data_IF_147213329912
#
_entry.id   IF_147213329912
#
_cell.length_a   1.000
_cell.length_b   1.000
_cell.length_c   1.000
_cell.angle_alpha   90.00
_cell.angle_beta   90.00
_cell.angle_gamma   90.00
#
_symmetry.space_group_name_H-M   'P 1'
#
loop_
_entity.id
_entity.type
_entity.pdbx_description
1 polymer ?
#
# COMPACT_ATOMS: atom_id res chain seq x y z
N UNK A 1 -12.26 16.64 2.68
CA UNK A 1 -11.59 15.51 3.51
C UNK A 1 -11.90 14.51 2.80
N UNK A 2 -10.93 13.72 2.81
CA UNK A 2 -11.01 12.34 2.34
C UNK A 2 -10.95 11.32 3.23
N UNK A 3 -11.23 10.19 3.40
CA UNK A 3 -10.44 8.97 4.08
C UNK A 3 -11.28 7.57 4.17
N UNK A 4 -10.49 6.91 4.44
CA UNK A 4 -10.65 5.42 4.31
C UNK A 4 -11.58 4.70 5.31
N UNK A 5 -12.36 3.61 5.27
CA UNK A 5 -13.06 2.77 6.56
C UNK A 5 -13.47 1.58 6.00
N UNK A 6 -13.43 0.56 7.14
CA UNK A 6 -13.29 -1.00 7.36
C UNK A 6 -14.71 -1.21 6.98
N UNK A 7 -15.74 -0.24 6.45
CA UNK A 7 -16.89 -0.59 6.29
C UNK A 7 -16.83 -0.56 5.26
N UNK A 8 -15.55 -0.90 4.42
CA UNK A 8 -15.47 -0.83 3.08
C UNK A 8 -15.51 0.12 1.75
N UNK A 9 -15.58 1.16 2.75
CA UNK A 9 -15.46 2.32 2.15
C UNK A 9 -14.61 3.74 1.90
N UNK A 10 -14.02 4.00 0.31
CA UNK A 10 -13.65 5.65 0.69
C UNK A 10 -14.47 6.57 0.75
N UNK A 11 -14.67 7.17 1.56
CA UNK A 11 -15.48 8.53 2.00
C UNK A 11 -14.88 9.72 1.26
N UNK A 12 -15.58 10.59 0.96
CA UNK A 12 -14.86 12.20 0.60
C UNK A 12 -16.32 12.97 1.35
N UNK A 13 -16.42 13.66 2.05
CA UNK A 13 -16.69 15.02 2.82
C UNK A 13 -16.44 16.75 2.61
N UNK A 14 -17.43 17.22 2.32
CA UNK A 14 -17.45 18.82 2.42
C UNK A 14 -17.10 19.25 3.81
N UNK A 15 -15.84 19.65 3.89
CA UNK A 15 -14.90 20.17 5.21
C UNK A 15 -15.67 21.04 6.05
N UNK A 16 -16.73 21.95 5.31
CA UNK A 16 -17.35 22.92 6.23
C UNK A 16 -18.71 22.57 7.28
N UNK A 17 -19.33 21.32 6.21
CA UNK A 17 -20.55 21.44 5.94
C UNK A 17 -20.72 19.56 6.76
N UNK A 18 -19.25 18.76 6.80
CA UNK A 18 -19.44 17.30 6.99
C UNK A 18 -20.20 16.83 6.11
N UNK A 19 -20.84 17.27 5.22
CA UNK A 19 -22.11 16.44 4.53
C UNK A 19 -20.63 14.84 3.50
N UNK A 20 -21.47 14.26 3.31
CA UNK A 20 -20.75 13.59 1.95
C UNK A 20 -21.06 13.68 1.11
N UNK A 21 -20.09 14.27 0.18
CA UNK A 21 -19.94 14.49 -1.30
C UNK A 21 -20.33 13.19 -2.08
N UNK A 22 -19.09 11.90 -1.94
CA UNK A 22 -19.26 10.86 -2.41
C UNK A 22 -18.68 9.66 -1.54
N UNK A 23 -19.06 8.48 -1.78
CA UNK A 23 -18.36 7.22 -1.10
C UNK A 23 -18.19 6.35 -2.31
N UNK A 24 -17.03 5.63 -2.27
CA UNK A 24 -16.76 4.19 -3.09
C UNK A 24 -16.54 2.79 -2.21
N UNK A 25 -17.38 1.70 -2.59
CA UNK A 25 -17.12 0.68 -2.42
C UNK A 25 -15.97 -0.12 -2.63
N UNK A 26 -14.82 -0.52 -1.79
CA UNK A 26 -13.81 -1.13 -2.16
C UNK A 26 -14.24 -2.78 -2.33
N UNK A 27 -15.06 -3.40 -3.19
CA UNK A 27 -15.92 -4.72 -3.32
C UNK A 27 -14.74 -5.70 -3.00
N UNK A 28 -14.94 -6.31 -1.08
CA UNK A 28 -13.72 -7.45 -1.20
C UNK A 28 -12.72 -7.21 0.02
N UNK A 29 -12.59 -6.31 0.30
CA UNK A 29 -11.58 -5.07 1.21
C UNK A 29 -11.46 -3.87 1.60
N UNK A 30 -11.03 -3.83 3.15
CA UNK A 30 -10.94 -2.94 3.98
C UNK A 30 -10.45 -1.53 3.32
N UNK A 31 -10.22 -0.22 3.34
CA UNK A 31 -9.82 0.95 3.08
C UNK A 31 -9.01 1.38 4.67
N UNK A 32 -8.09 0.72 4.62
CA UNK A 32 -7.41 1.16 6.50
C UNK A 32 -5.99 2.37 5.96
N UNK A 33 -5.47 2.55 4.90
CA UNK A 33 -4.48 3.09 4.71
C UNK A 33 -5.13 4.87 4.46
N UNK A 34 -4.73 5.70 5.32
CA UNK A 34 -4.80 6.92 4.75
C UNK A 34 -4.60 7.15 3.25
N UNK A 35 -5.75 7.66 2.61
CA UNK A 35 -5.86 8.06 0.81
C UNK A 35 -4.79 9.58 0.79
N UNK A 36 -3.53 9.79 0.08
CA UNK A 36 -2.67 10.27 -0.20
C UNK A 36 -4.06 11.41 -1.55
N UNK A 37 -4.01 12.24 -1.32
CA UNK A 37 -4.61 13.25 -2.59
C UNK A 37 -3.41 13.60 -2.75
N UNK A 38 -3.23 14.10 -4.37
CA UNK A 38 -2.32 14.62 -4.61
C UNK A 38 -3.14 14.91 -6.87
N UNK A 39 -2.39 16.09 -6.77
CA UNK A 39 -3.19 16.80 -7.77
C UNK A 39 -4.74 16.86 -7.73
N UNK A 40 -5.06 15.65 -8.91
CA UNK A 40 -6.73 15.44 -9.11
C UNK A 40 -7.00 13.67 -8.85
N UNK A 41 -6.08 13.35 -8.19
CA UNK A 41 -6.36 12.14 -7.75
C UNK A 41 -5.76 11.68 -6.44
N UNK A 42 -6.72 9.95 -5.55
CA UNK A 42 -6.29 9.70 -4.74
C UNK A 42 -5.57 8.24 -4.83
N UNK A 43 -4.98 8.23 -4.41
CA UNK A 43 -4.12 7.04 -4.57
C UNK A 43 -3.83 6.62 -2.60
N UNK A 44 -4.61 5.10 -2.61
CA UNK A 44 -4.75 4.30 -1.68
C UNK A 44 -4.55 2.88 -1.49
N UNK A 45 -4.24 2.53 -0.97
CA UNK A 45 -3.96 0.93 -0.29
C UNK A 45 -4.79 0.02 0.44
N UNK A 46 -5.79 -1.07 -0.04
CA UNK A 46 -6.43 -1.52 0.05
C UNK A 46 -5.55 -2.98 1.26
N UNK A 47 -6.52 -3.78 1.98
CA UNK A 47 -6.34 -5.01 3.21
C UNK A 47 -6.76 -5.94 2.42
N UNK A 48 -7.28 -6.71 1.84
CA UNK A 48 -7.90 -8.36 1.67
C UNK A 48 -8.00 -8.30 -0.02
N UNK A 49 -8.08 -6.86 -0.65
CA UNK A 49 -7.83 -7.44 -2.27
C UNK A 49 -6.53 -6.89 -2.80
N UNK A 50 -5.96 -6.98 -1.75
CA UNK A 50 -4.35 -6.87 -2.15
C UNK A 50 -3.75 -5.83 -3.29
N UNK A 51 -4.65 -4.56 -3.26
CA UNK A 51 -4.22 -3.41 -4.14
C UNK A 51 -4.19 -1.85 -3.43
N UNK A 52 -3.53 -1.41 -4.66
CA UNK A 52 -2.97 -0.16 -5.02
C UNK A 52 -3.95 0.91 -5.88
N UNK A 53 -4.61 1.40 -5.33
CA UNK A 53 -6.02 1.79 -6.38
C UNK A 53 -5.36 3.44 -6.54
N UNK A 54 -5.87 3.92 -7.99
CA UNK A 54 -5.63 5.44 -7.76
C UNK A 54 -7.15 5.37 -8.90
N UNK A 55 -8.13 6.95 -7.86
CA UNK A 55 -9.12 7.11 -8.19
C UNK A 55 -9.41 8.47 -8.39
N UNK A 56 -10.41 8.55 -9.31
CA UNK A 56 -10.42 10.31 -9.13
C UNK A 56 -10.92 10.90 -8.07
N UNK A 57 -10.00 12.48 -7.20
CA UNK A 57 -10.87 13.24 -6.32
C UNK A 57 -11.91 13.31 -6.43
N UNK A 58 -12.35 14.22 -7.51
CA UNK A 58 -14.31 14.43 -7.28
C UNK A 58 -15.13 13.78 -7.13
N UNK A 59 -14.71 12.64 -8.09
CA UNK A 59 -15.59 11.87 -8.65
C UNK A 59 -16.19 9.90 -7.45
N UNK A 60 -14.58 9.46 -6.31
CA UNK A 60 -14.20 8.45 -6.68
C UNK A 60 -13.81 7.68 -7.93
N UNK A 61 -13.77 8.10 -8.38
CA UNK A 61 -14.16 6.94 -9.49
C UNK A 61 -12.78 5.80 -10.18
N UNK A 62 -12.42 4.91 -10.20
CA UNK A 62 -11.54 3.71 -10.13
C UNK A 62 -10.94 4.28 -11.43
N UNK A 63 -9.37 4.83 -11.36
CA UNK A 63 -8.83 5.04 -12.33
C UNK A 63 -7.76 3.79 -12.98
N UNK A 64 -7.39 3.48 -11.87
CA UNK A 64 -6.23 2.24 -12.33
C UNK A 64 -5.86 1.56 -11.16
N UNK A 65 -5.50 0.21 -10.98
CA UNK A 65 -5.60 -0.56 -10.12
C UNK A 65 -4.64 -1.50 -9.89
N UNK A 66 -3.70 -1.96 -9.21
CA UNK A 66 -2.15 -2.44 -9.15
C UNK A 66 -2.62 -3.77 -8.32
N UNK A 67 -2.57 -4.63 -9.21
CA UNK A 67 -2.61 -5.82 -7.80
C UNK A 67 -1.18 -6.68 -7.54
N UNK A 68 -1.72 -6.71 -6.12
CA UNK A 68 -0.05 -7.12 -5.34
C UNK A 68 -0.50 -7.89 -4.28
N UNK A 69 0.51 -8.49 -4.21
CA UNK A 69 0.13 -10.14 -3.14
C UNK A 69 0.26 -10.03 -1.85
N UNK A 70 0.27 -8.66 -1.59
CA UNK A 70 -0.43 -8.13 0.63
C UNK A 70 -0.54 -7.20 0.32
N UNK A 71 -1.23 -6.75 1.78
CA UNK A 71 -1.94 -5.42 2.11
C UNK A 71 -0.45 -4.42 2.22
N UNK A 72 -1.63 -3.22 1.89
CA UNK A 72 -1.26 -2.09 1.78
C UNK A 72 -1.94 -0.74 2.82
N UNK A 73 -1.21 -0.85 3.99
CA UNK A 73 -1.93 0.44 5.12
C UNK A 73 -1.11 1.15 4.75
N UNK A 74 0.07 1.48 4.66
CA UNK A 74 0.81 3.35 5.27
C UNK A 74 0.19 3.87 4.20
N UNK A 75 0.16 5.37 4.30
CA UNK A 75 -0.14 6.33 3.33
C UNK A 75 1.07 6.14 2.22
N UNK A 76 0.72 6.56 1.02
CA UNK A 76 1.41 6.74 0.04
C UNK A 76 1.95 7.84 0.00
N UNK A 77 3.49 8.41 -0.10
CA UNK A 77 3.58 10.03 -0.37
C UNK A 77 4.23 10.24 -2.06
N UNK A 78 3.50 11.60 -1.93
CA UNK A 78 4.57 12.44 -3.35
C UNK A 78 5.70 12.79 -3.25
N UNK A 79 6.92 12.35 -4.58
CA UNK A 79 7.91 13.37 -4.00
C UNK A 79 8.34 13.45 -5.62
N UNK A 80 8.62 14.60 -5.92
CA UNK A 80 8.67 15.27 -7.47
C UNK A 80 7.59 14.42 -8.34
N UNK A 81 7.76 13.35 -9.46
CA UNK A 81 6.61 13.09 -10.15
C UNK A 81 6.22 11.92 -9.61
N UNK A 82 6.78 11.29 -8.76
CA UNK A 82 6.53 9.63 -8.20
C UNK A 82 5.41 9.83 -6.91
N UNK A 83 5.54 8.68 -6.65
CA UNK A 83 4.12 8.08 -5.97
C UNK A 83 4.38 7.21 -5.02
N UNK A 84 5.10 7.12 -3.71
CA UNK A 84 6.00 5.84 -3.17
C UNK A 84 5.38 5.29 -2.38
N UNK A 85 4.97 4.18 -2.24
CA UNK A 85 4.59 3.36 -0.66
C UNK A 85 4.73 2.12 -0.45
N UNK A 86 4.81 1.42 0.88
CA UNK A 86 5.14 0.49 1.22
C UNK A 86 4.09 -0.27 1.36
N UNK A 87 4.71 -1.63 1.09
CA UNK A 87 3.76 -3.19 1.15
C UNK A 87 4.18 -4.05 2.07
N UNK A 88 3.37 -4.73 2.99
CA UNK A 88 3.31 -5.65 3.84
C UNK A 88 4.57 -7.04 2.76
N UNK A 89 4.42 -6.94 1.80
CA UNK A 89 5.53 -7.75 1.32
C UNK A 89 6.66 -7.75 1.29
N UNK A 90 7.23 -6.62 2.50
CA UNK A 90 8.68 -6.32 2.07
C UNK A 90 9.42 -5.11 1.15
N UNK A 91 8.06 -4.72 -0.04
CA UNK A 91 8.75 -4.03 -0.98
C UNK A 91 8.04 -2.61 -0.74
N UNK A 92 9.09 -1.77 -0.69
CA UNK A 92 8.70 -0.16 -1.04
C UNK A 92 8.21 0.18 -2.57
N UNK A 93 7.29 0.80 -3.32
CA UNK A 93 7.16 0.73 -4.64
C UNK A 93 7.09 2.42 -5.18
N UNK A 94 7.91 2.86 -5.81
CA UNK A 94 7.42 3.85 -6.71
C UNK A 94 6.65 4.20 -7.90
N UNK A 95 5.73 4.96 -8.03
CA UNK A 95 4.92 4.96 -9.48
C UNK A 95 5.04 6.16 -10.08
N UNK A 96 4.80 6.23 -11.17
CA UNK A 96 4.55 7.27 -12.23
C UNK A 96 2.97 7.64 -12.07
N UNK A 97 2.37 8.48 -11.58
CA UNK A 97 1.44 8.74 -11.88
C UNK A 97 0.61 9.55 -12.68
N UNK A 98 1.49 9.80 -14.19
CA UNK A 98 1.18 10.22 -15.21
C UNK A 98 0.92 8.70 -16.25
N UNK A 99 1.31 7.82 -16.31
CA UNK A 99 1.62 6.97 -16.85
C UNK A 99 1.06 5.33 -15.88
N UNK A 100 0.42 5.21 -14.64
CA UNK A 100 0.41 4.52 -13.29
C UNK A 100 0.83 3.43 -13.61
N UNK A 101 2.33 3.39 -14.23
CA UNK A 101 3.20 2.16 -13.95
C UNK A 101 4.34 2.22 -12.63
N UNK A 102 4.57 1.09 -12.45
CA UNK A 102 5.87 1.10 -11.22
C UNK A 102 6.85 1.21 -11.72
N UNK A 103 7.59 2.08 -11.30
CA UNK A 103 9.06 2.71 -11.73
C UNK A 103 9.83 1.45 -11.55
N UNK A 104 10.14 1.93 -10.05
CA UNK A 104 11.14 0.94 -9.42
C UNK A 104 10.44 0.43 -8.12
N UNK A 105 11.16 -1.12 -7.55
CA UNK A 105 11.00 -1.79 -6.28
C UNK A 105 12.26 -1.42 -5.54
N UNK A 106 12.13 -1.22 -4.28
CA UNK A 106 13.40 -1.83 -3.69
C UNK A 106 12.73 -2.80 -2.59
N UNK A 107 13.86 -3.65 -2.29
CA UNK A 107 13.39 -4.47 -1.36
C UNK A 107 13.83 -4.88 -0.33
N UNK A 108 13.26 -5.20 1.11
CA UNK A 108 13.99 -5.33 2.14
C UNK A 108 14.97 -6.12 2.62
N UNK A 109 15.54 -6.24 3.43
CA UNK A 109 16.87 -7.41 3.68
C UNK A 109 15.49 -8.82 4.53
N UNK A 110 14.68 -8.51 4.53
CA UNK A 110 14.10 -9.90 5.55
C UNK A 110 13.27 -10.37 4.16
N UNK A 111 12.59 -9.80 3.90
CA UNK A 111 11.94 -9.52 2.26
C UNK A 111 12.68 -10.45 1.50
N UNK A 112 14.16 -9.87 0.96
CA UNK A 112 14.76 -10.85 -0.11
C UNK A 112 15.24 -12.21 0.31
N UNK A 113 15.42 -12.23 2.39
CA UNK A 113 15.77 -13.52 2.52
C UNK A 113 14.63 -14.93 2.71
N UNK A 114 13.80 -14.29 2.56
CA UNK A 114 12.59 -14.83 3.29
C UNK A 114 11.16 -14.54 2.38
N UNK A 115 11.45 -13.65 1.45
CA UNK A 115 10.59 -13.96 0.25
C UNK A 115 10.40 -15.17 -0.41
N UNK A 116 10.71 -16.34 -0.65
CA UNK A 116 10.64 -17.66 -1.57
C UNK A 116 10.12 -18.30 -0.30
N UNK A 117 9.67 -18.27 1.04
CA UNK A 117 9.00 -19.53 2.28
C UNK A 117 7.82 -19.29 1.67
N UNK A 118 7.11 -17.75 1.55
CA UNK A 118 5.45 -17.33 1.50
C UNK A 118 5.37 -17.46 -0.60
N UNK A 119 6.13 -16.91 -1.15
CA UNK A 119 5.82 -16.88 -2.76
C UNK A 119 6.51 -17.78 -3.40
N UNK A 120 6.29 -18.24 -4.62
CA UNK A 120 6.75 -19.28 -5.62
C UNK A 120 7.71 -18.13 -6.43
N UNK A 121 8.28 -18.46 -7.50
CA UNK A 121 8.82 -17.54 -8.66
C UNK A 121 8.32 -16.71 -9.29
N UNK A 122 6.57 -16.58 -9.18
CA UNK A 122 5.44 -15.72 -10.09
C UNK A 122 4.86 -14.88 -9.33
N UNK A 123 5.69 -14.68 -7.92
CA UNK A 123 4.99 -13.93 -7.00
C UNK A 123 3.45 -14.17 -6.53
N UNK A 124 2.77 -15.02 -6.70
CA UNK A 124 2.09 -16.04 -6.10
C UNK A 124 2.22 -16.90 -4.62
N UNK A 125 1.54 -16.79 -3.91
CA UNK A 125 0.94 -17.65 -3.04
C UNK A 125 1.85 -19.10 -3.12
N UNK A 126 2.84 -19.98 -2.35
CA UNK A 126 3.31 -21.01 -2.46
C UNK A 126 1.59 -21.65 -1.81
N UNK A 127 1.15 -23.00 -2.32
CA UNK A 127 0.49 -24.29 -2.11
C UNK A 127 0.68 -24.31 -0.55
N UNK A 128 1.67 -24.34 -0.35
CA UNK A 128 1.99 -24.72 1.39
C UNK A 128 1.75 -23.15 2.28
N UNK A 129 1.06 -21.86 1.55
CA UNK A 129 1.19 -21.66 2.44
C UNK A 129 -0.64 -20.52 2.33
N UNK A 130 -0.95 -20.50 3.63
CA UNK A 130 -2.43 -19.59 3.32
C UNK A 130 -2.24 -18.71 4.07
N UNK A 131 -2.70 -17.44 3.82
CA UNK A 131 -2.50 -16.18 3.83
C UNK A 131 -3.71 -16.44 5.28
N UNK A 132 -4.87 -16.63 4.98
CA UNK A 132 -6.41 -16.79 5.98
C UNK A 132 -6.65 -18.38 6.05
N UNK A 133 -5.43 -19.31 6.71
CA UNK A 133 -5.83 -20.29 6.74
C UNK A 133 -6.25 -20.76 8.54
N UNK A 134 -6.08 -21.97 8.75
CA UNK A 134 -6.26 -22.44 10.48
C UNK A 134 -5.12 -21.44 11.21
N UNK A 135 -4.47 -21.17 10.74
CA UNK A 135 -3.46 -20.45 11.85
C UNK A 135 -2.79 -19.32 11.36
N UNK A 136 -4.00 -18.22 11.32
CA UNK A 136 -3.70 -17.00 10.76
C UNK A 136 -2.33 -16.07 11.95
N UNK A 137 -2.53 -16.34 12.83
CA UNK A 137 -1.14 -15.74 14.12
C UNK A 137 0.10 -16.50 12.89
N UNK A 138 0.50 -17.63 12.77
CA UNK A 138 1.83 -18.33 12.03
C UNK A 138 2.17 -18.08 11.17
N UNK A 139 1.05 -17.50 9.79
CA UNK A 139 1.02 -17.09 8.71
C UNK A 139 1.37 -15.71 8.85
N UNK A 140 0.68 -14.80 9.72
CA UNK A 140 0.98 -13.55 9.85
C UNK A 140 2.43 -12.95 10.44
N UNK A 141 2.95 -14.42 11.30
CA UNK A 141 3.93 -13.96 11.62
C UNK A 141 5.14 -14.61 10.55
N UNK A 142 5.39 -15.20 10.02
CA UNK A 142 6.02 -15.17 8.34
C UNK A 142 5.90 -14.00 7.74
N UNK A 143 4.78 -13.59 7.47
CA UNK A 143 4.56 -12.62 6.83
C UNK A 143 5.40 -11.36 7.57
N UNK A 144 5.59 -10.91 8.45
CA UNK A 144 6.23 -9.73 9.50
C UNK A 144 7.60 -10.28 9.40
N UNK A 145 8.40 -11.40 9.20
CA UNK A 145 9.81 -11.99 8.80
C UNK A 145 10.06 -11.33 7.45
N UNK A 146 9.16 -11.27 6.63
CA UNK A 146 9.42 -10.08 5.10
C UNK A 146 9.81 -8.69 5.42
N UNK A 147 10.10 -8.40 6.73
CA UNK A 147 9.86 -6.93 6.79
C UNK A 147 9.50 -6.22 6.36
N UNK A 148 7.83 -6.50 6.82
CA UNK A 148 6.51 -5.59 6.28
C UNK A 148 6.73 -4.26 6.11
N UNK A 149 6.19 -3.34 5.85
CA UNK A 149 6.62 -1.86 6.14
C UNK A 149 5.42 -1.57 6.17
N UNK A 150 4.96 -1.17 7.03
CA UNK A 150 3.80 -0.43 7.77
C UNK A 150 3.46 1.18 8.21
N UNK A 151 5.07 1.72 8.15
CA UNK A 151 4.93 3.08 8.23
C UNK A 151 5.11 3.92 6.73
N UNK A 152 4.19 4.81 7.13
CA UNK A 152 4.03 6.08 5.87
C UNK A 152 5.92 6.45 5.99
N UNK A 153 6.22 6.26 4.33
CA UNK A 153 7.44 6.75 4.41
C UNK A 153 7.77 8.45 4.78
N UNK A 154 8.79 9.37 5.29
CA UNK A 154 9.20 10.16 5.27
C UNK A 154 9.89 10.64 4.37
N UNK A 155 10.18 12.12 3.80
CA UNK A 155 11.24 11.96 2.59
C UNK A 155 11.41 13.40 3.31
N UNK A 156 13.02 13.49 3.37
CA UNK A 156 13.44 14.82 2.99
C UNK A 156 14.86 14.72 2.66
N UNK A 157 15.21 16.05 1.70
CA UNK A 157 16.62 15.85 0.75
C UNK A 157 16.75 14.95 0.04
N UNK A 158 15.57 14.44 -0.85
CA UNK A 158 15.61 13.26 -1.86
C UNK A 158 15.81 11.71 -1.03
N UNK A 159 15.29 11.31 0.50
CA UNK A 159 16.27 10.47 0.77
C UNK A 159 14.80 10.16 1.54
N UNK A 160 14.56 9.03 1.01
CA UNK A 160 12.69 7.76 1.72
C UNK A 160 13.74 7.64 3.11
N UNK A 161 12.55 7.78 4.14
CA UNK A 161 13.16 6.96 5.24
C UNK A 161 11.55 5.79 5.78
N UNK A 162 11.67 5.12 6.39
CA UNK A 162 10.96 4.52 6.85
C UNK A 162 11.09 2.57 7.40
N UNK A 163 10.70 1.94 8.25
CA UNK A 163 10.64 1.24 9.18
C UNK A 163 9.72 -0.05 8.62
N UNK A 164 10.48 -1.26 8.86
CA UNK A 164 10.11 -2.53 8.90
C UNK A 164 9.28 -2.98 9.94
N UNK A 165 8.46 -3.92 10.04
CA UNK A 165 8.35 -4.67 11.11
C UNK A 165 9.29 -6.25 11.54
N UNK A 166 10.57 -5.93 10.94
CA UNK A 166 11.66 -6.94 11.83
C UNK A 166 12.86 -5.74 12.31
N UNK A 167 12.36 -4.23 13.15
CA UNK A 167 12.84 -3.43 13.02
C UNK A 167 14.21 -2.33 12.86
N UNK A 168 14.09 -2.81 11.35
CA UNK A 168 14.86 -1.78 10.57
C UNK A 168 14.39 -0.32 10.40
N UNK A 169 15.06 0.68 10.43
CA UNK A 169 14.86 1.33 9.83
C UNK A 169 16.09 2.01 8.67
N UNK A 170 15.29 2.24 7.38
CA UNK A 170 15.83 2.64 5.92
C UNK A 170 16.17 3.88 5.90
N UNK A 171 17.20 4.13 5.15
CA UNK A 171 17.46 5.65 4.41
C UNK A 171 17.47 5.52 2.73
N UNK A 172 16.54 5.55 2.06
CA UNK A 172 16.73 5.06 0.55
C UNK A 172 16.91 6.61 -0.03
N UNK A 173 17.91 6.85 -1.20
CA UNK A 173 18.41 7.85 -1.81
C UNK A 173 16.89 7.79 -3.03
N UNK A 174 16.02 8.97 -3.23
CA UNK A 174 15.41 9.15 -4.54
C UNK A 174 16.07 9.23 -5.69
N UNK A 175 15.89 8.71 -6.72
CA UNK A 175 16.12 9.61 -8.01
C UNK A 175 15.66 11.08 -8.31
#
# INVERSE_FOLDING_TARGET
MIFGCRDYNTYALNIETGRRLWNIVEKGSWVIATPLVSQDAIYVGTSDTHRFNILQARTGDLKHSFPLNMRVYAEAVSYKNEIIFGCFNGKLYSLNPANAEIQQIFQTTGSKKNYYTIYGQNDAFKESFSLYGNDVEASEKKILTLGSILSTPFIEQGIAYFGDSNGVIYALRLK
#
